data_IF_380952734129
#
_entry.id   IF_380952734129
#
_cell.length_a   1.000
_cell.length_b   1.000
_cell.length_c   1.000
_cell.angle_alpha   90.00
_cell.angle_beta   90.00
_cell.angle_gamma   90.00
#
_symmetry.space_group_name_H-M   'P 1'
#
loop_
_entity.id
_entity.type
_entity.pdbx_description
1 polymer ?
#
# COMPACT_ATOMS: atom_id res chain seq x y z
N UNK A 1 24.96 10.40 -18.55
CA UNK A 1 24.17 10.00 -18.68
C UNK A 1 23.60 9.99 -17.12
N UNK A 2 23.50 9.92 -16.78
CA UNK A 2 22.86 9.97 -15.55
C UNK A 2 21.75 10.76 -15.73
N UNK A 3 21.03 10.69 -16.68
CA UNK A 3 19.84 11.41 -16.78
C UNK A 3 18.75 10.80 -16.93
N UNK A 4 18.78 9.06 -17.49
CA UNK A 4 17.74 8.57 -16.88
C UNK A 4 17.25 8.50 -15.52
N UNK A 5 18.20 8.61 -14.73
CA UNK A 5 17.53 9.42 -13.28
C UNK A 5 17.06 10.14 -12.69
N UNK A 6 17.12 11.57 -13.59
CA UNK A 6 16.28 12.34 -13.82
C UNK A 6 14.91 11.75 -13.97
N UNK A 7 14.62 11.07 -14.96
CA UNK A 7 12.87 10.68 -15.27
C UNK A 7 12.68 9.95 -13.61
N UNK A 8 13.69 9.57 -12.64
CA UNK A 8 12.40 8.61 -12.27
C UNK A 8 12.40 9.85 -10.95
N UNK A 9 13.60 10.48 -11.04
CA UNK A 9 13.29 11.84 -9.80
C UNK A 9 12.15 12.60 -9.87
N UNK A 10 11.54 12.61 -10.71
CA UNK A 10 10.08 13.18 -11.21
C UNK A 10 9.21 13.13 -10.62
N UNK A 11 9.09 11.34 -10.39
CA UNK A 11 7.98 10.92 -9.71
C UNK A 11 8.81 9.75 -8.26
N UNK A 12 8.08 9.41 -7.33
CA UNK A 12 8.64 8.81 -6.34
C UNK A 12 7.65 7.76 -6.21
N UNK A 13 6.92 7.47 -7.80
CA UNK A 13 5.90 6.35 -7.62
C UNK A 13 5.98 6.05 -9.40
N UNK A 14 5.36 4.66 -9.48
CA UNK A 14 4.64 4.61 -10.67
C UNK A 14 4.20 5.22 -11.84
N UNK A 15 4.46 5.10 -12.65
CA UNK A 15 3.99 5.79 -13.69
C UNK A 15 2.20 5.75 -13.95
N UNK A 16 1.74 6.65 -13.86
CA UNK A 16 0.01 6.65 -14.30
C UNK A 16 -0.55 6.10 -13.11
N UNK A 17 0.39 5.59 -12.07
CA UNK A 17 -0.56 5.40 -11.01
C UNK A 17 -1.20 6.40 -10.65
N UNK A 18 -1.11 7.65 -10.43
CA UNK A 18 -2.47 8.86 -9.87
C UNK A 18 -3.32 8.80 -10.88
N UNK A 19 -3.09 8.16 -12.00
CA UNK A 19 -4.14 8.16 -13.21
C UNK A 19 -5.61 6.82 -11.95
N UNK A 20 -5.20 6.06 -12.00
CA UNK A 20 -6.20 5.17 -11.51
C UNK A 20 -7.47 5.67 -10.14
N UNK A 21 -6.78 6.66 -9.23
CA UNK A 21 -8.21 7.12 -8.96
C UNK A 21 -8.50 8.81 -8.53
N UNK A 22 -7.66 9.27 -10.09
CA UNK A 22 -8.26 10.46 -10.73
C UNK A 22 -8.86 10.91 -9.60
N UNK A 23 -9.60 12.31 -9.39
CA UNK A 23 -10.56 12.90 -9.12
C UNK A 23 -11.44 12.45 -7.89
N UNK A 24 -10.86 11.17 -6.77
CA UNK A 24 -11.24 10.80 -6.07
C UNK A 24 -9.84 10.88 -4.63
N UNK A 25 -8.76 11.91 -5.01
CA UNK A 25 -8.29 11.96 -3.54
C UNK A 25 -8.93 13.84 -3.16
N UNK A 26 -8.48 13.56 -1.68
CA UNK A 26 -9.04 14.88 -1.12
C UNK A 26 -8.14 14.75 -0.24
N UNK A 27 -7.25 15.94 -0.90
CA UNK A 27 -5.83 16.65 0.17
C UNK A 27 -6.22 16.82 0.98
N UNK A 28 -7.66 17.64 1.33
CA UNK A 28 -8.07 18.45 2.94
C UNK A 28 -9.69 17.75 2.95
N UNK A 29 -9.32 17.12 4.82
CA UNK A 29 -10.94 16.70 4.74
C UNK A 29 -10.88 15.45 4.88
N UNK A 30 -9.43 14.27 4.27
CA UNK A 30 -9.26 13.50 4.36
C UNK A 30 -9.94 12.47 5.37
N UNK A 31 -9.47 13.25 6.79
CA UNK A 31 -9.54 12.18 7.47
C UNK A 31 -11.16 12.22 8.74
N UNK A 32 -12.06 13.55 7.66
CA UNK A 32 -13.45 13.11 7.96
C UNK A 32 -13.87 12.04 7.32
N UNK A 33 -13.47 11.10 6.23
CA UNK A 33 -13.64 10.27 5.55
C UNK A 33 -13.00 8.51 6.37
N UNK A 34 -14.39 7.54 6.35
CA UNK A 34 -13.83 6.21 6.95
C UNK A 34 -13.58 5.33 6.37
N UNK A 35 -12.82 4.19 5.99
CA UNK A 35 -12.32 3.25 5.55
C UNK A 35 -13.45 2.80 4.75
N UNK A 36 -14.67 2.50 5.12
CA UNK A 36 -16.34 1.95 4.76
C UNK A 36 -16.48 2.73 3.76
N UNK A 37 -16.45 3.93 3.28
CA UNK A 37 -16.60 4.91 2.38
C UNK A 37 -15.37 4.76 1.52
N UNK A 38 -14.30 4.96 1.82
CA UNK A 38 -13.35 4.86 0.49
C UNK A 38 -12.34 3.48 0.24
N UNK A 39 -12.58 2.38 1.46
CA UNK A 39 -12.55 1.18 0.55
C UNK A 39 -12.96 1.17 -0.84
N UNK A 40 -14.28 1.58 -1.40
CA UNK A 40 -14.50 1.01 -2.17
C UNK A 40 -14.37 2.19 -3.45
N UNK A 41 -13.63 3.14 -3.06
CA UNK A 41 -12.73 3.99 -3.94
C UNK A 41 -11.81 3.45 -4.41
N UNK A 42 -10.88 2.21 -4.08
CA UNK A 42 -10.03 2.14 -4.08
C UNK A 42 -8.71 1.94 -3.18
N UNK A 43 -9.40 2.59 -1.80
CA UNK A 43 -7.81 3.13 -1.06
C UNK A 43 -8.37 2.05 0.37
N UNK A 44 -6.98 1.91 0.46
CA UNK A 44 -6.87 0.88 1.86
C UNK A 44 -6.67 1.29 3.12
N UNK A 45 -6.59 2.99 2.86
CA UNK A 45 -7.04 4.02 4.48
C UNK A 45 -7.38 4.78 3.97
N UNK A 46 -7.71 6.07 4.81
CA UNK A 46 -8.70 7.48 4.41
C UNK A 46 -7.26 7.99 4.13
N UNK A 47 -5.95 8.14 5.07
CA UNK A 47 -5.32 8.87 4.40
C UNK A 47 -4.63 8.47 2.67
N UNK A 48 -5.19 7.05 2.55
CA UNK A 48 -4.02 6.84 1.14
C UNK A 48 -4.78 7.54 0.22
N UNK A 49 -6.65 7.99 0.33
CA UNK A 49 -7.52 9.17 -0.60
C UNK A 49 -6.60 10.41 -0.19
N UNK A 50 -5.54 10.78 0.18
CA UNK A 50 -5.68 12.57 0.53
C UNK A 50 -4.55 12.47 -0.99
N UNK A 51 -3.34 11.77 -1.85
CA UNK A 51 -2.62 12.28 -2.49
C UNK A 51 -2.29 11.16 -2.82
N UNK A 52 -2.06 10.99 -4.63
CA UNK A 52 -0.93 9.91 -4.99
C UNK A 52 0.00 9.45 -4.70
N UNK A 53 1.19 10.42 -3.26
CA UNK A 53 2.03 9.70 -2.94
C UNK A 53 1.93 9.07 -1.69
N UNK A 54 1.20 9.08 -0.84
CA UNK A 54 0.38 8.97 0.30
C UNK A 54 -0.45 7.51 0.14
N UNK A 55 -1.40 7.65 -1.15
CA UNK A 55 -1.94 6.18 -1.38
C UNK A 55 -0.34 4.84 -2.01
N UNK A 56 0.63 5.90 -2.94
CA UNK A 56 1.09 4.45 -2.78
C UNK A 56 1.73 3.75 -1.05
N UNK A 57 2.64 4.58 -0.59
CA UNK A 57 2.89 4.66 0.69
C UNK A 57 1.89 3.84 1.19
N UNK A 58 0.64 3.80 1.59
CA UNK A 58 -0.59 3.02 2.33
C UNK A 58 -0.33 2.03 1.71
N UNK A 59 -1.09 1.59 0.62
CA UNK A 59 -0.47 0.37 -0.06
C UNK A 59 0.42 -0.59 0.16
N UNK A 60 1.76 0.15 -0.03
CA UNK A 60 2.78 -0.40 0.10
C UNK A 60 2.79 -1.06 1.81
N UNK A 61 2.98 -0.10 2.42
CA UNK A 61 2.79 0.04 4.02
C UNK A 61 1.88 -1.20 4.15
N UNK A 62 0.61 -1.42 4.11
CA UNK A 62 -0.43 -1.46 4.37
C UNK A 62 -0.45 -3.22 3.91
N UNK A 63 0.35 -3.49 2.66
CA UNK A 63 0.04 -4.94 1.99
C UNK A 63 1.55 -5.29 2.77
N UNK A 64 2.47 -5.05 3.37
CA UNK A 64 3.60 -5.72 4.24
C UNK A 64 3.46 -5.60 5.39
N UNK A 65 2.94 -5.28 6.40
CA UNK A 65 2.63 -5.13 7.45
C UNK A 65 0.87 -5.49 8.16
N UNK A 66 -0.07 -5.89 7.13
CA UNK A 66 -1.32 -6.11 7.81
C UNK A 66 -0.88 -7.48 7.69
N UNK A 67 -1.74 -8.09 9.37
CA UNK A 67 -2.09 -9.88 8.89
C UNK A 67 -3.17 -10.08 7.89
N UNK A 68 -2.82 -11.33 7.23
CA UNK A 68 -3.80 -11.82 6.14
C UNK A 68 -5.26 -11.25 6.69
N UNK A 69 -5.31 -11.74 7.95
CA UNK A 69 -6.98 -11.33 8.29
C UNK A 69 -7.94 -9.65 8.35
N UNK A 70 -6.71 -8.72 8.19
CA UNK A 70 -6.63 -7.63 7.89
C UNK A 70 -6.99 -7.19 7.09
N UNK A 71 -5.48 -7.63 6.27
CA UNK A 71 -5.98 -7.00 4.83
C UNK A 71 -7.01 -7.98 4.02
N UNK A 72 -7.68 -8.64 4.29
CA UNK A 72 -8.97 -9.42 3.95
C UNK A 72 -10.14 -8.56 4.27
N UNK A 73 -10.23 -7.89 5.38
CA UNK A 73 -11.21 -6.93 5.78
C UNK A 73 -11.41 -5.61 4.79
N UNK A 74 -9.88 -5.03 4.67
CA UNK A 74 -9.95 -4.01 3.69
C UNK A 74 -10.57 -4.46 2.22
N UNK A 75 -9.88 -5.66 1.83
CA UNK A 75 -10.53 -6.20 0.74
C UNK A 75 -12.59 -6.19 0.58
N UNK A 76 -12.87 -6.94 1.33
CA UNK A 76 -14.61 -7.67 1.79
C UNK A 76 -14.80 -5.62 1.73
N UNK A 77 -14.28 -4.52 2.63
CA UNK A 77 -15.09 -3.68 2.50
C UNK A 77 -14.82 -2.54 1.39
N UNK A 78 -14.09 -3.08 0.37
CA UNK A 78 -13.60 -2.49 -1.25
C UNK A 78 -14.44 -3.05 -1.74
N UNK A 79 -15.25 -4.35 -1.47
CA UNK A 79 -16.17 -4.95 -2.55
C UNK A 79 -15.78 -4.40 -4.25
N UNK A 80 -17.18 -5.22 -4.75
CA UNK A 80 -16.83 -5.44 -6.26
C UNK A 80 -16.26 -4.29 -6.51
N UNK A 81 -16.60 -3.38 -6.35
CA UNK A 81 -15.98 -1.66 -7.04
C UNK A 81 -14.27 -1.70 -6.66
N UNK A 82 -14.23 -1.65 -5.28
CA UNK A 82 -12.61 -1.49 -5.00
C UNK A 82 -11.79 -2.12 -5.16
N UNK A 83 -12.20 -3.66 -4.76
CA UNK A 83 -11.30 -4.44 -4.82
C UNK A 83 -10.26 -4.54 -6.44
N UNK A 84 -10.89 -4.47 -7.25
CA UNK A 84 -9.94 -4.62 -8.87
C UNK A 84 -9.62 -3.21 -8.42
N UNK A 85 -9.48 -2.22 -7.75
CA UNK A 85 -8.61 -0.77 -7.86
C UNK A 85 -7.50 -1.03 -6.93
N UNK A 86 -7.94 -1.54 -5.59
CA UNK A 86 -6.81 -1.86 -4.84
C UNK A 86 -5.68 -3.23 -5.99
N UNK A 87 -5.99 -4.06 -6.05
CA UNK A 87 -5.11 -5.19 -6.81
C UNK A 87 -4.36 -4.56 -7.98
N UNK A 88 -5.03 -3.26 -8.72
CA UNK A 88 -4.47 -2.93 -9.81
C UNK A 88 -3.14 -1.99 -9.50
N UNK A 89 -3.81 -1.32 -8.18
CA UNK A 89 -2.57 -0.36 -7.22
C UNK A 89 -1.02 -0.94 -7.21
N UNK A 90 -1.96 -2.19 -6.78
CA UNK A 90 -0.87 -2.99 -5.81
C UNK A 90 0.36 -3.96 -6.79
N UNK A 91 -0.24 -4.28 -8.16
CA UNK A 91 -0.14 -5.09 -8.79
C UNK A 91 1.29 -4.46 -9.72
N UNK A 92 1.01 -2.96 -9.64
CA UNK A 92 1.61 -1.72 -9.96
C UNK A 92 2.92 -1.53 -9.26
N UNK A 93 2.53 -1.41 -8.57
CA UNK A 93 3.67 -1.13 -6.95
C UNK A 93 4.67 -2.35 -7.14
N UNK A 94 4.14 -3.61 -7.06
CA UNK A 94 4.68 -4.68 -7.33
C UNK A 94 5.84 -4.72 -8.59
N UNK A 95 5.02 -4.59 -9.44
CA UNK A 95 6.05 -3.85 -10.52
C UNK A 95 6.67 -3.61 -10.98
N UNK A 96 6.55 -2.05 -10.17
CA UNK A 96 7.86 -0.65 -9.56
C UNK A 96 8.85 -1.44 -8.78
N UNK A 97 8.39 -1.80 -7.61
CA UNK A 97 9.88 -2.21 -6.81
C UNK A 97 10.81 -3.20 -7.00
N UNK A 98 9.85 -4.41 -8.37
CA UNK A 98 10.73 -5.09 -9.02
C UNK A 98 11.77 -4.47 -9.46
N UNK A 99 11.14 -4.02 -10.68
CA UNK A 99 11.58 -3.34 -11.99
C UNK A 99 12.52 -2.25 -11.96
N UNK A 100 12.49 -1.78 -10.27
CA UNK A 100 13.43 -0.50 -10.02
C UNK A 100 14.55 -0.66 -8.92
N UNK A 101 13.99 -1.37 -8.06
CA UNK A 101 15.02 -1.74 -6.45
C UNK A 101 14.96 -3.13 -6.48
N UNK A 102 14.59 -4.09 -7.47
CA UNK A 102 14.70 -5.47 -7.39
C UNK A 102 14.19 -6.07 -6.11
N UNK A 103 13.43 -5.18 -5.65
CA UNK A 103 12.33 -6.26 -4.55
C UNK A 103 11.64 -6.48 -4.83
N UNK A 104 11.03 -8.04 -4.36
CA UNK A 104 10.11 -9.25 -4.58
C UNK A 104 9.42 -8.74 -3.50
N UNK A 105 8.23 -7.99 -3.00
CA UNK A 105 6.90 -7.46 -2.12
C UNK A 105 6.15 -8.91 -1.43
N UNK A 106 6.16 -9.79 -2.52
CA UNK A 106 5.39 -11.27 -2.19
C UNK A 106 6.76 -11.96 -1.06
N UNK A 107 7.88 -11.70 -1.08
CA UNK A 107 8.92 -12.18 -0.31
C UNK A 107 9.08 -11.36 0.73
N UNK A 108 9.01 -10.11 0.50
CA UNK A 108 9.57 -9.42 1.90
C UNK A 108 8.15 -9.60 3.16
N UNK A 109 7.00 -9.49 2.36
CA UNK A 109 5.60 -10.09 3.25
C UNK A 109 5.61 -10.94 4.26
N UNK A 110 5.96 -11.93 3.21
CA UNK A 110 6.51 -13.18 4.25
C UNK A 110 7.65 -13.22 5.11
N UNK A 111 8.38 -13.10 4.75
CA UNK A 111 9.60 -12.09 5.74
C UNK A 111 8.82 -11.99 7.13
N UNK A 112 8.41 -10.21 6.73
CA UNK A 112 7.86 -9.45 7.82
C UNK A 112 6.86 -10.31 8.87
N UNK A 113 6.36 -11.05 8.13
CA UNK A 113 4.60 -11.67 8.46
C UNK A 113 5.69 -12.99 9.99
N UNK A 114 6.88 -13.69 9.34
CA UNK A 114 7.49 -14.43 9.70
C UNK A 114 8.25 -13.88 10.93
N UNK A 115 8.86 -12.86 11.21
CA UNK A 115 9.61 -11.82 11.94
C UNK A 115 8.58 -11.30 13.14
N UNK A 116 7.08 -11.10 12.28
CA UNK A 116 6.42 -10.50 13.40
C UNK A 116 6.10 -11.49 14.18
N UNK A 117 5.63 -12.88 13.83
CA UNK A 117 5.15 -13.72 14.95
C UNK A 117 6.38 -14.41 15.43
N UNK A 118 8.08 -14.46 15.27
CA UNK A 118 8.99 -14.83 15.99
C UNK A 118 8.92 -13.69 17.30
N UNK A 119 8.10 -12.39 17.03
CA UNK A 119 8.62 -11.57 18.23
C UNK A 119 7.53 -11.60 19.18
N UNK A 120 6.15 -12.37 18.35
CA UNK A 120 4.71 -12.47 19.62
C UNK A 120 4.92 -13.74 20.09
N UNK A 121 6.32 -14.34 20.36
CA UNK A 121 6.63 -15.67 20.90
C UNK A 121 7.50 -15.57 21.48
N UNK A 122 8.59 -14.18 21.33
CA UNK A 122 9.39 -14.04 22.62
C UNK A 122 8.51 -14.14 24.17
N UNK A 123 9.16 -14.64 24.95
CA UNK A 123 8.99 -13.98 26.55
C UNK A 123 9.63 -13.39 26.93
N UNK A 124 9.06 -11.88 26.82
CA UNK A 124 9.43 -10.36 27.41
C UNK A 124 9.78 -10.48 28.56
N UNK A 125 9.50 -11.41 29.33
CA UNK A 125 9.12 -11.12 30.82
C UNK A 125 10.34 -11.81 31.39
N UNK A 126 11.14 -12.39 30.51
CA UNK A 126 12.35 -13.34 30.52
C UNK A 126 13.48 -12.66 30.11
N UNK A 127 13.06 -11.41 29.50
CA UNK A 127 14.16 -10.91 29.24
C UNK A 127 14.57 -9.51 30.09
N UNK A 128 14.25 -9.11 30.75
CA UNK A 128 14.03 -8.31 31.65
C UNK A 128 14.29 -9.13 32.95
#
# INVERSE_FOLDING_TARGET
>A
MILPTFCIRKKNYPVDYDKISAGNYTPTGWQNRKLAEVAPLGFVTPYAGSKPSEDIAEVTACFLTYPEAQWENVMILAGEKGKPIIDQKLAMVKKYMKDSWQVDLDLLRKVIARRTNEISELDLDHIY
#
